data_IF_556805361308
#
_entry.id   IF_556805361308
#
_cell.length_a   1.000
_cell.length_b   1.000
_cell.length_c   1.000
_cell.angle_alpha   90.00
_cell.angle_beta   90.00
_cell.angle_gamma   90.00
#
_symmetry.space_group_name_H-M   'P 1'
#
loop_
_entity.id
_entity.type
_entity.pdbx_description
1 polymer ?
#
# COMPACT_ATOMS: atom_id res chain seq x y z
N UNK A 1 -25.70 51.95 1.13
CA UNK A 1 -25.26 50.73 2.78
C UNK A 1 -24.51 49.45 1.94
N UNK A 2 -23.81 49.09 2.63
CA UNK A 2 -23.22 47.96 1.75
C UNK A 2 -24.44 46.56 2.35
N UNK A 3 -23.92 45.77 1.74
CA UNK A 3 -23.65 44.00 2.19
C UNK A 3 -22.97 43.40 1.53
N UNK A 4 -21.71 43.30 1.73
CA UNK A 4 -20.87 42.08 1.10
C UNK A 4 -21.04 40.78 2.11
N UNK A 5 -21.67 40.13 1.50
CA UNK A 5 -21.50 39.08 2.11
C UNK A 5 -20.46 37.87 1.99
N UNK A 6 -19.55 37.99 2.46
CA UNK A 6 -18.39 37.15 2.15
C UNK A 6 -18.63 36.01 2.37
N UNK A 7 -18.95 34.98 1.45
CA UNK A 7 -19.35 33.67 1.12
C UNK A 7 -18.13 32.62 1.66
N UNK A 8 -17.35 32.64 2.42
CA UNK A 8 -15.97 31.76 2.97
C UNK A 8 -16.54 30.40 2.80
N UNK A 9 -16.07 29.94 1.42
CA UNK A 9 -16.24 28.80 0.52
C UNK A 9 -15.51 27.72 2.11
N UNK A 10 -15.40 27.33 2.99
CA UNK A 10 -14.57 26.52 3.85
C UNK A 10 -14.77 24.96 3.80
N UNK A 11 -13.84 25.20 2.61
CA UNK A 11 -13.44 23.51 1.36
C UNK A 11 -12.90 22.66 3.30
N UNK A 12 -13.55 22.26 4.22
CA UNK A 12 -13.34 21.11 4.77
C UNK A 12 -12.05 20.08 4.25
N UNK A 13 -11.15 20.14 5.28
CA UNK A 13 -9.87 19.12 5.09
C UNK A 13 -10.56 17.68 5.19
N UNK A 14 -10.57 17.34 4.00
CA UNK A 14 -11.00 16.07 3.49
C UNK A 14 -9.79 14.51 4.90
N UNK A 15 -10.74 14.01 5.77
CA UNK A 15 -10.15 13.49 6.47
C UNK A 15 -9.72 11.84 5.56
N UNK A 16 -8.99 11.39 5.05
CA UNK A 16 -8.78 10.43 4.16
C UNK A 16 -8.99 9.07 4.94
N UNK A 17 -9.41 8.60 4.75
CA UNK A 17 -9.53 6.82 5.20
C UNK A 17 -8.37 6.32 4.77
N UNK A 18 -7.88 5.18 5.39
CA UNK A 18 -6.37 4.25 5.68
C UNK A 18 -6.98 3.36 4.01
N UNK A 19 -8.18 3.35 3.78
CA UNK A 19 -8.65 2.52 2.47
C UNK A 19 -8.80 2.99 1.56
N UNK A 20 -9.07 4.66 1.21
CA UNK A 20 -8.62 5.39 -0.12
C UNK A 20 -7.91 5.26 -0.61
N UNK A 21 -8.26 4.91 -2.32
CA UNK A 21 -7.22 5.12 -3.26
C UNK A 21 -6.83 6.03 -4.06
N UNK A 22 -5.81 6.64 -4.33
CA UNK A 22 -5.22 7.64 -5.23
C UNK A 22 -5.45 7.61 -6.32
N UNK A 23 -6.10 8.38 -7.18
CA UNK A 23 -6.34 8.57 -8.64
C UNK A 23 -5.03 7.32 -9.11
N UNK A 24 -4.18 7.61 -8.73
CA UNK A 24 -2.69 7.02 -9.43
C UNK A 24 -2.07 5.89 -8.77
N UNK A 25 -3.35 5.45 -8.03
CA UNK A 25 -3.41 3.90 -7.48
C UNK A 25 -3.93 3.18 -8.49
N UNK A 26 -2.85 2.34 -9.00
CA UNK A 26 -2.83 1.08 -10.06
C UNK A 26 -2.08 -0.17 -9.86
N UNK A 27 -2.31 -1.32 -9.32
CA UNK A 27 -1.69 -2.63 -9.53
C UNK A 27 -0.57 -2.44 -10.04
N UNK A 28 -0.21 -2.44 -11.61
CA UNK A 28 0.19 -1.99 -12.86
C UNK A 28 1.60 -1.18 -12.67
N UNK A 29 1.43 -0.36 -11.53
CA UNK A 29 2.47 0.97 -11.02
C UNK A 29 3.39 0.15 -10.42
N UNK A 30 4.44 0.88 -10.80
CA UNK A 30 5.95 0.25 -10.21
C UNK A 30 5.97 1.46 -9.18
N UNK A 31 5.91 1.17 -8.09
CA UNK A 31 5.87 2.20 -6.81
C UNK A 31 7.39 2.58 -6.68
N UNK A 32 8.92 1.47 -6.41
CA UNK A 32 9.78 2.25 -6.75
C UNK A 32 10.79 1.32 -7.94
N UNK A 33 12.08 1.93 -7.89
CA UNK A 33 12.92 1.47 -8.99
C UNK A 33 13.73 0.77 -8.83
N UNK A 34 14.04 0.62 -7.57
CA UNK A 34 14.34 -0.78 -6.96
C UNK A 34 13.74 -2.41 -7.17
N UNK A 35 14.17 -2.98 -7.78
CA UNK A 35 13.91 -3.74 -8.04
C UNK A 35 14.75 -5.23 -7.07
N UNK A 36 14.29 -6.12 -6.33
CA UNK A 36 15.00 -7.06 -5.61
C UNK A 36 15.30 -8.36 -6.23
N UNK A 37 16.98 -8.53 -6.12
CA UNK A 37 17.81 -9.09 -7.02
C UNK A 37 18.29 -10.42 -6.05
N UNK A 38 17.89 -10.19 -4.76
CA UNK A 38 18.26 -11.32 -3.36
C UNK A 38 18.99 -10.43 -2.55
N UNK A 39 20.58 -10.09 -3.61
CA UNK A 39 21.43 -9.74 -2.16
C UNK A 39 21.21 -8.55 -2.21
N UNK A 40 20.19 -7.45 -2.31
CA UNK A 40 19.85 -6.11 -2.41
C UNK A 40 18.90 -5.87 -1.64
N UNK A 41 18.49 -6.95 -0.30
CA UNK A 41 17.23 -7.08 0.07
C UNK A 41 16.76 -5.59 1.22
N UNK A 42 17.99 -5.07 1.67
CA UNK A 42 18.11 -4.17 2.45
C UNK A 42 17.68 -2.64 1.60
N UNK A 43 18.37 -2.42 0.39
CA UNK A 43 18.24 -1.52 -0.25
C UNK A 43 16.69 -1.57 -1.05
N UNK A 44 16.27 -2.28 -1.07
CA UNK A 44 14.90 -2.95 -2.41
C UNK A 44 13.85 -2.56 -0.60
N UNK A 45 14.23 -3.13 0.46
CA UNK A 45 13.13 -2.97 1.77
C UNK A 45 12.98 -1.29 2.24
N UNK A 46 13.99 -0.63 2.20
CA UNK A 46 14.06 0.79 2.21
C UNK A 46 13.39 1.26 1.17
N UNK A 47 13.68 1.39 0.10
CA UNK A 47 12.65 2.06 -1.21
C UNK A 47 11.60 1.18 -1.03
N UNK A 48 11.16 0.52 -0.94
CA UNK A 48 9.92 0.25 -0.74
C UNK A 48 8.54 0.78 0.41
N UNK A 49 9.48 0.23 1.48
CA UNK A 49 9.28 0.75 3.03
C UNK A 49 8.30 2.87 3.07
N UNK A 50 9.67 3.10 2.35
CA UNK A 50 9.53 4.73 1.55
C UNK A 50 8.30 4.87 0.92
N UNK A 51 8.23 4.08 -0.39
CA UNK A 51 6.92 4.18 -1.36
C UNK A 51 5.78 3.93 -1.03
N UNK A 52 5.55 2.93 -0.20
CA UNK A 52 4.07 2.98 0.56
C UNK A 52 3.83 3.83 1.54
N UNK A 53 5.07 4.15 2.69
CA UNK A 53 4.59 5.56 3.37
C UNK A 53 4.35 6.56 2.67
N UNK A 54 4.63 7.47 1.65
CA UNK A 54 4.37 8.26 0.79
C UNK A 54 3.30 8.08 0.26
N UNK A 55 2.36 6.82 0.43
CA UNK A 55 1.31 6.70 0.05
C UNK A 55 -0.20 6.10 1.03
N UNK A 56 0.60 6.41 2.59
CA UNK A 56 -0.14 5.80 3.90
C UNK A 56 -0.52 4.40 3.57
N UNK A 57 0.45 3.04 3.22
CA UNK A 57 0.12 2.02 2.98
C UNK A 57 0.76 1.02 3.67
N UNK A 58 1.75 1.88 4.46
CA UNK A 58 2.74 0.69 4.99
C UNK A 58 2.28 0.30 6.54
N UNK A 59 1.13 0.69 7.05
CA UNK A 59 0.66 0.50 7.91
C UNK A 59 -0.32 -1.04 7.85
N UNK A 60 -0.43 -1.35 6.92
CA UNK A 60 -0.80 -2.77 6.28
C UNK A 60 0.29 -3.46 6.54
N UNK A 61 1.65 -3.31 6.23
CA UNK A 61 2.58 -4.06 5.90
C UNK A 61 3.36 -4.55 7.11
N UNK A 62 3.13 -3.33 8.29
CA UNK A 62 3.23 -3.55 9.72
C UNK A 62 2.48 -4.87 10.41
N UNK A 63 1.26 -4.95 10.07
CA UNK A 63 -0.14 -5.45 10.61
C UNK A 63 -0.46 -4.56 11.52
N UNK A 64 -0.32 -3.37 11.35
CA UNK A 64 -1.31 -2.26 12.73
C UNK A 64 -2.83 -2.21 12.39
N UNK A 65 -2.96 -2.46 10.99
CA UNK A 65 -4.18 -2.17 10.37
C UNK A 65 -5.23 -3.92 10.28
N UNK A 66 -5.51 -4.20 11.16
CA UNK A 66 -6.32 -5.70 10.81
C UNK A 66 -7.35 -5.74 9.79
N UNK A 67 -7.61 -6.59 9.49
CA UNK A 67 -8.80 -7.37 9.09
C UNK A 67 -10.13 -7.26 10.05
N UNK A 68 -10.93 -6.60 9.21
CA UNK A 68 -12.07 -6.28 9.52
C UNK A 68 -13.16 -7.72 9.81
N UNK A 69 -14.26 -7.47 10.82
CA UNK A 69 -15.27 -8.59 11.10
C UNK A 69 -15.62 -9.12 9.86
N UNK A 70 -16.20 -10.42 9.14
CA UNK A 70 -16.74 -10.65 8.34
C UNK A 70 -18.09 -9.93 8.23
N UNK A 71 -18.68 -9.33 7.40
CA UNK A 71 -19.93 -8.69 7.03
C UNK A 71 -20.07 -6.91 7.45
N UNK A 72 -18.53 -6.47 7.68
CA UNK A 72 -18.63 -5.09 7.36
C UNK A 72 -18.48 -4.78 6.49
N UNK A 73 -18.88 -3.34 5.73
CA UNK A 73 -18.56 -2.89 4.65
C UNK A 73 -16.84 -2.64 4.27
N UNK A 74 -16.12 -2.71 5.40
CA UNK A 74 -14.99 -2.27 5.38
C UNK A 74 -13.64 -3.00 5.15
N UNK A 75 -14.49 -4.71 4.91
CA UNK A 75 -13.88 -5.91 4.73
C UNK A 75 -13.42 -5.86 3.25
N UNK A 76 -14.13 -5.39 2.43
CA UNK A 76 -13.85 -5.80 0.42
C UNK A 76 -12.99 -4.33 0.29
N UNK A 77 -13.06 -3.33 1.23
CA UNK A 77 -12.15 -2.22 1.22
C UNK A 77 -10.50 -2.74 1.40
N UNK A 78 -10.46 -2.95 2.70
CA UNK A 78 -9.25 -4.31 2.80
C UNK A 78 -8.45 -5.21 2.00
N UNK A 79 -9.53 -5.88 1.74
CA UNK A 79 -9.24 -6.98 0.49
C UNK A 79 -8.98 -5.93 -0.68
N UNK A 80 -9.42 -4.72 -1.27
CA UNK A 80 -8.56 -4.13 -2.33
C UNK A 80 -7.52 -3.81 -1.83
N UNK A 81 -6.94 -3.10 -0.92
CA UNK A 81 -5.42 -2.73 -0.15
C UNK A 81 -4.63 -3.41 -0.33
N UNK A 82 -4.74 -4.76 0.39
CA UNK A 82 -4.37 -5.99 0.10
C UNK A 82 -3.66 -6.64 -1.02
N UNK A 83 -4.70 -6.58 -1.94
CA UNK A 83 -3.93 -6.95 -3.49
C UNK A 83 -3.73 -6.17 -4.09
N UNK A 84 -4.07 -4.89 -3.72
CA UNK A 84 -2.76 -3.55 -4.45
C UNK A 84 -1.54 -3.91 -3.49
N UNK A 85 -1.15 -3.99 -2.69
CA UNK A 85 -0.16 -4.09 -1.87
C UNK A 85 1.03 -5.08 -2.32
N UNK A 86 0.52 -6.45 -2.59
CA UNK A 86 0.68 -7.56 -3.00
C UNK A 86 1.09 -7.38 -4.34
N UNK A 87 0.38 -7.27 -5.46
CA UNK A 87 0.55 -5.99 -6.66
C UNK A 87 2.08 -5.73 -6.85
N UNK A 88 2.41 -4.50 -6.08
CA UNK A 88 3.02 -3.63 -5.89
C UNK A 88 4.55 -4.21 -5.63
N UNK A 89 4.48 -4.98 -4.27
CA UNK A 89 5.44 -5.97 -4.06
C UNK A 89 5.76 -6.55 -5.18
N UNK A 90 5.14 -7.52 -5.38
CA UNK A 90 5.22 -8.86 -6.40
C UNK A 90 6.07 -8.18 -7.67
N UNK A 91 5.68 -7.12 -8.14
CA UNK A 91 5.80 -6.26 -9.92
C UNK A 91 7.35 -5.44 -9.39
N UNK A 92 7.87 -5.60 -8.26
CA UNK A 92 9.28 -4.65 -7.98
C UNK A 92 10.28 -6.44 -7.72
N UNK A 93 9.92 -7.57 -8.05
CA UNK A 93 10.57 -8.23 -7.72
C UNK A 93 11.41 -9.12 -9.22
N UNK A 94 12.71 -9.00 -9.18
CA UNK A 94 12.93 -10.25 -10.46
C UNK A 94 11.83 -11.19 -10.28
N UNK A 95 11.51 -11.69 -11.99
CA UNK A 95 10.62 -12.25 -12.05
C UNK A 95 11.13 -14.07 -12.07
N UNK A 96 12.81 -14.15 -11.73
CA UNK A 96 13.15 -15.30 -11.21
C UNK A 96 13.13 -15.92 -9.97
N UNK A 97 13.23 -14.84 -8.92
CA UNK A 97 12.54 -14.92 -7.65
C UNK A 97 11.34 -14.96 -7.24
N UNK A 98 10.42 -14.14 -8.02
CA UNK A 98 9.09 -14.14 -7.98
C UNK A 98 8.34 -15.32 -7.97
N UNK A 99 8.92 -16.02 -8.85
CA UNK A 99 8.53 -17.17 -8.87
C UNK A 99 8.35 -18.44 -7.63
N UNK A 100 9.22 -18.36 -7.36
CA UNK A 100 9.72 -19.00 -5.90
C UNK A 100 8.86 -18.33 -4.51
N UNK A 101 8.28 -17.57 -4.81
CA UNK A 101 8.28 -16.66 -3.58
C UNK A 101 6.29 -17.85 -3.61
N UNK A 102 6.32 -17.96 -2.23
CA UNK A 102 4.98 -18.43 -1.92
C UNK A 102 3.40 -17.24 -1.71
N UNK A 103 2.57 -18.05 -2.84
CA UNK A 103 1.74 -17.67 -2.48
C UNK A 103 1.26 -17.09 -1.34
N UNK A 104 0.62 -15.54 -0.52
CA UNK A 104 -0.41 -15.05 0.37
C UNK A 104 -1.23 -14.15 0.23
N UNK A 105 -2.22 -14.10 0.32
CA UNK A 105 -3.22 -13.10 0.57
C UNK A 105 -3.11 -12.18 1.31
N UNK A 106 -2.45 -12.05 2.26
CA UNK A 106 -1.94 -10.79 3.19
C UNK A 106 -0.63 -10.32 3.05
N UNK A 107 -0.78 -8.95 2.46
CA UNK A 107 0.40 -7.89 2.36
C UNK A 107 2.01 -8.55 3.39
N UNK A 108 1.17 -8.16 5.26
CA UNK A 108 2.02 -8.57 6.03
C UNK A 108 3.17 -10.26 6.07
N UNK A 109 1.98 -10.74 5.72
CA UNK A 109 2.64 -12.62 5.81
C UNK A 109 3.60 -12.49 4.36
N UNK A 110 3.53 -12.06 3.09
CA UNK A 110 3.93 -12.07 1.79
C UNK A 110 5.48 -11.23 1.91
N UNK A 111 5.14 -10.23 3.05
CA UNK A 111 6.59 -9.08 3.04
C UNK A 111 7.39 -9.86 4.49
N UNK A 112 7.14 -10.58 5.35
CA UNK A 112 7.66 -11.30 6.18
C UNK A 112 8.32 -12.55 5.47
N UNK A 113 7.48 -13.60 4.37
CA UNK A 113 8.44 -14.63 3.80
C UNK A 113 9.76 -13.95 2.93
N UNK A 114 9.50 -12.98 2.54
CA UNK A 114 10.52 -12.13 1.54
C UNK A 114 11.16 -11.51 2.71
N UNK A 115 11.62 -11.10 3.49
CA UNK A 115 12.07 -11.04 4.88
C UNK A 115 13.06 -12.07 5.62
N UNK A 116 12.74 -12.73 5.46
CA UNK A 116 13.24 -14.36 6.52
C UNK A 116 14.15 -15.05 5.25
N UNK A 117 14.05 -14.65 4.15
CA UNK A 117 14.49 -15.32 2.68
C UNK A 117 15.46 -14.60 2.16
N UNK A 118 15.82 -12.99 2.43
CA UNK A 118 17.11 -12.67 1.36
C UNK A 118 17.18 -11.29 2.68
#
# INVERSE_FOLDING_TARGET
MADNGDKSNNKGKRVLSLYDLNSNDNPENIITQVQLRGENYEEWARAMRTSLRARRKWSFVEGTVERPKEGTTELEDWWTIQSMLISWILNTIEPSLRSTISYAENVKDLWNDIKERF
#
